data_IF_401387968924
#
_entry.id   IF_401387968924
#
_cell.length_a   1.000
_cell.length_b   1.000
_cell.length_c   1.000
_cell.angle_alpha   90.00
_cell.angle_beta   90.00
_cell.angle_gamma   90.00
#
_symmetry.space_group_name_H-M   'P 1'
#
loop_
_entity.id
_entity.type
_entity.pdbx_description
1 polymer ?
#
# COMPACT_ATOMS: atom_id res chain seq x y z
N UNK A 1 -2.35 -9.73 27.55
CA UNK A 1 -0.65 -8.92 26.88
C UNK A 1 -0.80 -8.53 25.45
N UNK A 2 0.33 -7.38 25.35
CA UNK A 2 -0.38 -6.44 24.30
C UNK A 2 0.11 -7.25 22.60
N UNK A 3 -0.78 -7.47 21.61
CA UNK A 3 -1.00 -7.86 20.32
C UNK A 3 -0.19 -6.91 19.73
N UNK A 4 1.30 -6.94 19.48
CA UNK A 4 1.50 -5.91 18.15
C UNK A 4 1.85 -6.71 16.87
N UNK A 5 1.75 -6.19 16.32
CA UNK A 5 2.35 -7.24 14.51
C UNK A 5 2.80 -5.89 13.89
N UNK A 6 3.87 -6.72 13.33
CA UNK A 6 4.67 -5.87 12.26
C UNK A 6 4.54 -6.83 11.25
N UNK A 7 4.67 -5.63 9.90
CA UNK A 7 4.96 -5.82 8.73
C UNK A 7 6.18 -5.89 7.97
N UNK A 8 6.90 -6.46 7.79
CA UNK A 8 7.92 -6.65 7.63
C UNK A 8 8.98 -7.46 6.26
N UNK A 9 9.61 -7.15 5.76
CA UNK A 9 10.63 -7.73 4.74
C UNK A 9 12.01 -7.57 4.55
N UNK A 10 12.16 -6.63 3.21
CA UNK A 10 13.50 -6.66 3.00
C UNK A 10 14.47 -5.85 4.31
N UNK A 11 13.66 -4.86 4.79
CA UNK A 11 14.35 -3.71 5.56
C UNK A 11 15.11 -4.22 6.83
N UNK A 12 14.34 -5.33 7.31
CA UNK A 12 14.80 -5.79 8.58
C UNK A 12 15.04 -7.62 8.52
N UNK A 13 16.16 -8.78 8.94
CA UNK A 13 15.55 -9.83 9.42
C UNK A 13 14.66 -9.97 10.17
N UNK A 14 14.26 -11.40 10.11
CA UNK A 14 13.03 -11.84 10.95
C UNK A 14 13.70 -11.88 12.52
N UNK A 15 15.02 -12.58 12.33
CA UNK A 15 15.74 -12.81 13.74
C UNK A 15 15.93 -11.58 14.84
N UNK A 16 16.41 -10.58 13.95
CA UNK A 16 16.89 -9.54 14.29
C UNK A 16 15.80 -9.34 15.09
N UNK A 17 14.60 -8.53 14.27
CA UNK A 17 13.12 -7.89 14.92
C UNK A 17 12.50 -8.88 16.18
N UNK A 18 12.71 -10.42 15.98
CA UNK A 18 12.47 -11.04 17.18
C UNK A 18 13.28 -10.74 18.63
N UNK A 19 14.71 -10.85 18.22
CA UNK A 19 15.62 -10.17 19.28
C UNK A 19 14.86 -8.63 19.80
N UNK A 20 14.52 -8.01 18.92
CA UNK A 20 14.10 -6.63 19.30
C UNK A 20 13.03 -6.85 20.56
N UNK A 21 12.00 -7.50 19.56
CA UNK A 21 10.50 -7.86 20.09
C UNK A 21 9.55 -9.02 19.71
N UNK A 22 10.12 -9.92 21.45
CA UNK A 22 10.22 -11.53 20.71
C UNK A 22 8.54 -11.94 20.87
N UNK A 23 7.91 -11.06 21.61
CA UNK A 23 6.04 -10.99 21.72
C UNK A 23 5.91 -10.67 19.96
N UNK A 24 6.37 -10.08 19.08
CA UNK A 24 5.95 -9.55 17.87
C UNK A 24 5.41 -10.86 17.06
N UNK A 25 3.60 -10.32 16.56
CA UNK A 25 3.61 -11.15 15.17
C UNK A 25 4.22 -10.24 13.96
N UNK A 26 5.25 -11.34 13.38
CA UNK A 26 5.74 -10.98 11.93
C UNK A 26 5.03 -11.34 10.92
N UNK A 27 4.57 -10.16 10.36
CA UNK A 27 3.89 -10.19 9.00
C UNK A 27 4.46 -10.22 7.68
N UNK A 28 4.06 -10.24 6.54
CA UNK A 28 4.71 -9.76 5.03
C UNK A 28 4.57 -8.65 5.56
N UNK A 29 5.14 -7.79 3.76
CA UNK A 29 4.65 -6.61 3.60
C UNK A 29 3.76 -6.09 3.58
N UNK A 30 3.49 -4.79 4.02
CA UNK A 30 1.95 -4.58 4.25
C UNK A 30 1.27 -4.77 2.98
N UNK A 31 0.18 -5.17 2.34
CA UNK A 31 -0.60 -4.87 1.21
C UNK A 31 -1.96 -4.78 1.88
N UNK A 32 -3.02 -4.67 0.75
CA UNK A 32 -4.57 -3.74 0.96
C UNK A 32 -5.24 -5.10 1.71
N UNK A 33 -5.78 -4.61 2.62
CA UNK A 33 -6.36 -5.33 3.76
C UNK A 33 -5.43 -6.12 5.00
N UNK A 34 -4.12 -6.02 4.47
CA UNK A 34 -3.56 -6.67 5.95
C UNK A 34 -3.81 -6.07 7.37
N UNK A 35 -4.05 -4.25 7.32
CA UNK A 35 -4.65 -3.76 8.32
C UNK A 35 -5.47 -4.24 8.97
N UNK A 36 -7.02 -4.38 7.95
CA UNK A 36 -8.17 -4.80 8.56
C UNK A 36 -7.92 -5.99 9.23
N UNK A 37 -7.07 -7.01 8.53
CA UNK A 37 -7.29 -8.14 8.84
C UNK A 37 -6.40 -8.21 10.25
N UNK A 38 -5.63 -7.76 10.84
CA UNK A 38 -4.70 -7.27 12.25
C UNK A 38 -5.45 -7.00 12.87
N UNK A 39 -6.28 -5.71 12.92
CA UNK A 39 -7.47 -5.47 13.66
C UNK A 39 -8.41 -5.95 14.06
N UNK A 40 -8.80 -6.80 12.79
CA UNK A 40 -9.92 -7.90 13.59
C UNK A 40 -9.39 -8.90 14.55
N UNK A 41 -8.04 -8.86 14.42
CA UNK A 41 -7.33 -9.86 15.21
C UNK A 41 -7.13 -9.71 16.45
N UNK A 42 -7.75 -8.33 17.13
CA UNK A 42 -7.27 -7.71 17.98
C UNK A 42 -6.01 -7.09 18.27
N UNK A 43 -5.18 -6.79 17.23
CA UNK A 43 -4.14 -6.00 17.11
C UNK A 43 -4.55 -4.74 17.94
N UNK A 44 -3.26 -4.50 19.23
CA UNK A 44 -3.56 -3.34 19.58
C UNK A 44 -2.19 -2.17 19.23
N UNK A 45 -1.13 -2.31 18.10
CA UNK A 45 -0.18 -2.15 18.43
C UNK A 45 -0.17 -2.43 16.60
N UNK A 46 0.49 -1.82 15.85
CA UNK A 46 0.47 -2.18 14.34
C UNK A 46 2.19 -1.14 13.81
N UNK A 47 3.09 -2.17 13.44
CA UNK A 47 4.25 -1.13 13.10
C UNK A 47 4.47 -1.28 11.56
N UNK A 48 4.28 -0.42 11.01
CA UNK A 48 4.66 -1.05 9.71
C UNK A 48 5.94 -0.26 8.93
N UNK A 49 6.87 -1.50 8.91
CA UNK A 49 8.19 -1.51 7.87
C UNK A 49 7.97 -1.19 6.81
N UNK A 50 7.68 -2.03 6.01
CA UNK A 50 7.57 -2.81 5.06
C UNK A 50 6.32 -2.64 3.96
N UNK A 51 5.92 -2.82 2.69
CA UNK A 51 4.81 -3.00 2.30
C UNK A 51 5.35 -3.28 0.37
N UNK A 52 4.86 -4.01 -0.08
CA UNK A 52 4.71 -4.44 -1.15
C UNK A 52 4.03 -3.54 -2.21
N UNK A 53 4.77 -2.89 -3.95
CA UNK A 53 5.04 -2.20 -5.04
C UNK A 53 3.92 -2.94 -6.21
N UNK A 54 3.59 -2.30 -6.97
CA UNK A 54 3.44 -3.03 -8.00
C UNK A 54 2.61 -4.34 -8.04
N UNK A 55 3.01 -5.35 -7.93
CA UNK A 55 2.02 -6.42 -8.56
C UNK A 55 0.71 -6.58 -7.12
N UNK A 56 1.00 -6.02 -6.16
CA UNK A 56 0.10 -6.24 -5.35
C UNK A 56 -0.30 -5.06 -4.84
N UNK A 57 -1.45 -4.66 -4.67
CA UNK A 57 -2.22 -3.34 -4.21
C UNK A 57 -1.80 -2.79 -2.81
N UNK A 58 -1.00 -1.73 -2.85
CA UNK A 58 0.08 -1.62 -1.65
C UNK A 58 -1.23 -0.95 -0.72
N UNK A 59 -0.98 -1.20 0.63
CA UNK A 59 -1.83 -0.58 1.74
C UNK A 59 -2.56 1.04 1.56
N UNK A 60 -3.84 1.19 2.18
CA UNK A 60 -4.26 2.44 1.86
C UNK A 60 -4.38 3.25 3.22
N UNK A 61 -4.11 4.64 2.69
CA UNK A 61 -4.45 5.61 3.66
C UNK A 61 -5.53 4.63 5.12
N UNK A 62 -6.61 4.55 4.34
CA UNK A 62 -7.92 4.87 4.56
C UNK A 62 -8.05 3.48 5.68
N UNK A 63 -7.18 2.37 5.40
CA UNK A 63 -6.98 1.52 6.54
C UNK A 63 -6.26 1.47 7.62
N UNK A 64 -5.02 2.48 7.48
CA UNK A 64 -3.90 3.09 8.40
C UNK A 64 -5.23 3.72 9.69
N UNK A 65 -6.01 4.99 9.14
CA UNK A 65 -6.95 5.68 9.46
C UNK A 65 -7.60 5.17 10.62
N UNK A 66 -8.47 3.66 9.58
CA UNK A 66 -9.25 3.09 10.31
C UNK A 66 -8.59 2.19 11.82
N UNK A 67 -7.30 1.93 11.87
CA UNK A 67 -6.51 1.27 12.67
C UNK A 67 -7.00 2.08 14.06
N UNK A 68 -6.29 3.35 13.43
CA UNK A 68 -6.22 4.22 14.36
C UNK A 68 -7.66 4.69 15.20
N UNK A 69 -8.53 4.69 14.48
CA UNK A 69 -9.90 4.88 15.02
C UNK A 69 -10.25 4.23 15.81
N UNK A 70 -9.98 3.33 15.72
CA UNK A 70 -10.17 2.21 16.76
C UNK A 70 -9.57 2.06 17.86
N UNK A 71 -8.24 2.81 18.17
CA UNK A 71 -7.66 2.83 18.92
C UNK A 71 -6.56 1.90 19.03
N UNK A 72 -6.21 1.89 17.60
CA UNK A 72 -4.94 1.04 17.37
C UNK A 72 -3.37 1.75 17.22
N UNK A 73 -2.69 1.74 18.18
CA UNK A 73 -1.39 2.10 17.96
C UNK A 73 -0.52 2.20 16.97
N UNK A 74 -0.74 3.14 15.82
CA UNK A 74 0.16 3.01 14.50
C UNK A 74 1.80 3.30 14.47
N UNK A 75 2.48 2.53 14.08
CA UNK A 75 3.74 3.18 13.97
C UNK A 75 4.67 2.83 12.83
N UNK A 76 5.48 3.63 12.17
CA UNK A 76 5.82 3.77 10.68
C UNK A 76 7.28 4.19 10.36
N UNK A 77 8.12 3.43 9.78
CA UNK A 77 8.95 3.54 9.41
C UNK A 77 10.12 2.94 8.33
N UNK A 78 11.12 3.75 8.25
CA UNK A 78 11.96 2.64 7.12
C UNK A 78 11.89 2.79 5.50
N UNK A 79 10.84 2.32 5.24
CA UNK A 79 10.01 2.30 3.76
C UNK A 79 9.02 2.57 3.61
N UNK A 80 7.79 1.76 2.84
CA UNK A 80 6.48 2.40 2.72
C UNK A 80 5.97 2.91 4.53
N UNK A 81 6.47 2.05 5.44
CA UNK A 81 5.74 2.54 6.87
C UNK A 81 6.37 4.17 6.88
N UNK A 82 7.15 4.90 6.35
CA UNK A 82 8.06 5.89 6.43
C UNK A 82 6.78 7.44 5.92
N UNK A 83 6.99 6.84 4.35
CA UNK A 83 6.17 7.17 4.22
C UNK A 83 4.64 7.66 4.01
N UNK A 84 4.05 6.50 4.59
CA UNK A 84 2.71 6.50 5.07
C UNK A 84 2.84 7.57 6.79
N UNK A 85 3.32 7.18 7.20
CA UNK A 85 3.97 8.16 8.69
C UNK A 85 3.88 9.46 8.20
N UNK A 86 4.52 9.97 7.61
CA UNK A 86 5.26 11.33 7.03
C UNK A 86 3.77 12.06 6.61
N UNK A 87 2.53 10.74 5.67
CA UNK A 87 1.63 11.28 5.66
C UNK A 87 0.21 11.25 6.41
N UNK A 88 0.57 10.59 7.61
CA UNK A 88 -0.81 10.35 8.44
C UNK A 88 -0.49 10.74 9.88
N UNK A 89 1.13 11.63 10.12
CA UNK A 89 1.11 12.05 11.55
C UNK A 89 0.39 12.80 12.07
N UNK A 90 -0.10 13.99 11.42
CA UNK A 90 -1.60 14.94 11.86
C UNK A 90 -2.34 14.26 12.04
N UNK A 91 -2.65 12.97 11.93
CA UNK A 91 -4.06 11.62 12.03
C UNK A 91 -3.62 10.85 13.31
N UNK A 92 -2.20 11.00 13.90
CA UNK A 92 -1.64 9.97 14.90
C UNK A 92 -1.18 8.79 14.55
N UNK A 93 -0.60 8.30 13.53
CA UNK A 93 0.69 7.47 13.38
C UNK A 93 1.57 8.20 13.66
N UNK A 94 2.34 7.52 14.35
CA UNK A 94 4.20 7.71 14.74
C UNK A 94 4.98 7.37 13.60
N UNK A 95 5.66 8.55 13.22
CA UNK A 95 6.87 8.51 12.38
C UNK A 95 8.31 8.11 13.15
N UNK A 96 8.68 7.57 12.75
CA UNK A 96 10.07 7.08 13.76
C UNK A 96 11.49 6.88 12.57
N UNK A 97 12.68 7.53 12.70
CA UNK A 97 13.98 7.34 12.34
C UNK A 97 13.75 8.18 11.18
N UNK A 98 15.34 7.97 10.32
CA UNK A 98 15.56 9.21 9.46
C UNK A 98 15.02 8.96 8.00
N UNK A 99 13.95 8.33 7.73
CA UNK A 99 13.49 8.42 6.49
C UNK A 99 12.44 8.79 6.39
N UNK A 100 11.59 8.30 7.90
CA UNK A 100 10.16 9.36 7.98
C UNK A 100 10.72 10.70 8.05
N UNK A 101 11.61 11.04 8.77
CA UNK A 101 12.12 12.55 8.72
C UNK A 101 12.43 13.66 7.20
N UNK A 102 12.81 12.55 6.28
CA UNK A 102 13.43 13.11 5.00
C UNK A 102 11.49 13.35 4.07
N UNK A 103 10.68 12.10 4.81
CA UNK A 103 9.40 12.69 4.03
C UNK A 103 8.75 13.66 4.18
N UNK A 104 9.03 13.95 5.86
CA UNK A 104 8.33 15.02 6.69
C UNK A 104 8.77 16.60 6.26
N UNK A 105 9.88 16.49 6.07
CA UNK A 105 10.83 17.45 5.66
C UNK A 105 10.57 17.57 4.11
N UNK A 106 9.36 17.09 3.52
CA UNK A 106 9.32 16.97 2.27
C UNK A 106 9.95 16.33 0.99
N UNK A 107 10.53 15.29 1.27
CA UNK A 107 11.16 14.30 -0.08
C UNK A 107 9.69 13.19 -0.38
N UNK A 108 9.72 13.71 -1.76
CA UNK A 108 8.27 13.25 -2.50
C UNK A 108 8.12 12.32 -3.19
N UNK A 109 9.20 11.80 -3.86
CA UNK A 109 9.11 10.51 -4.48
C UNK A 109 9.12 9.11 -3.81
N UNK A 110 8.18 8.62 -3.88
CA UNK A 110 7.76 6.79 -3.91
C UNK A 110 8.70 6.00 -4.28
N UNK A 111 9.97 6.20 -5.54
CA UNK A 111 11.11 5.22 -5.63
C UNK A 111 11.72 5.08 -5.00
N UNK A 112 12.09 6.43 -3.90
CA UNK A 112 13.35 6.84 -2.91
C UNK A 112 13.40 5.48 -2.00
N UNK A 113 12.34 5.13 -1.52
CA UNK A 113 12.36 3.61 -0.74
C UNK A 113 12.15 2.57 -1.39
N UNK A 114 12.03 2.09 -2.63
CA UNK A 114 11.68 1.16 -3.41
C UNK A 114 13.21 0.75 -3.59
N UNK A 115 12.95 -0.80 -3.55
CA UNK A 115 14.24 -1.52 -4.13
C UNK A 115 13.62 -2.96 -4.75
N UNK A 116 14.32 -3.98 -5.65
CA UNK A 116 14.02 -5.07 -6.01
C UNK A 116 14.38 -5.76 -4.94
N UNK A 117 13.87 -6.98 -4.41
CA UNK A 117 14.16 -8.20 -3.58
C UNK A 117 13.75 -9.69 -4.03
N UNK A 118 13.94 -10.82 -3.52
CA UNK A 118 13.54 -12.19 -3.01
C UNK A 118 12.42 -12.14 -2.28
N UNK A 119 11.57 -13.27 -2.63
CA UNK A 119 10.80 -13.34 -2.24
C UNK A 119 10.61 -14.11 -0.67
N UNK A 120 9.88 -14.12 0.14
CA UNK A 120 9.78 -14.49 1.50
C UNK A 120 10.61 -16.07 1.43
N UNK A 121 10.23 -16.91 0.58
CA UNK A 121 11.29 -18.04 0.74
C UNK A 121 12.46 -17.96 0.89
N UNK A 122 13.45 -16.74 0.19
CA UNK A 122 15.02 -16.62 0.13
C UNK A 122 14.85 -15.54 1.09
N UNK A 123 14.07 -14.99 1.83
CA UNK A 123 14.18 -14.25 3.25
C UNK A 123 13.94 -12.42 2.89
N UNK A 124 13.69 -11.97 1.98
CA UNK A 124 13.78 -11.01 1.23
C UNK A 124 15.10 -10.43 1.00
N UNK A 125 16.13 -10.83 -0.01
CA UNK A 125 17.54 -10.78 0.22
C UNK A 125 17.22 -9.43 -0.81
N UNK A 126 17.82 -7.96 -0.19
CA UNK A 126 18.04 -7.50 -1.17
C UNK A 126 19.03 -7.70 -2.61
N UNK A 127 18.18 -7.16 -4.23
CA UNK A 127 18.49 -7.16 -5.31
C UNK A 127 19.18 -6.04 -6.03
N UNK A 128 18.60 -4.94 -5.19
CA UNK A 128 19.09 -3.35 -5.72
C UNK A 128 18.94 -2.18 -4.81
N UNK A 129 19.62 -0.95 -4.35
CA UNK A 129 19.89 -0.06 -3.67
C UNK A 129 19.01 0.81 -3.53
N UNK A 130 17.93 1.60 -3.01
CA UNK A 130 16.86 2.32 -2.67
C UNK A 130 17.76 3.12 -2.96
N UNK A 131 17.36 4.65 -3.54
CA UNK A 131 17.51 5.87 -3.84
C UNK A 131 18.19 6.57 -2.16
N UNK A 132 17.37 6.35 -1.33
CA UNK A 132 17.20 6.90 0.47
C UNK A 132 18.32 6.44 1.21
N UNK A 133 18.92 5.08 0.41
CA UNK A 133 20.23 4.47 1.46
C UNK A 133 21.47 5.39 0.76
N UNK A 134 21.31 5.78 -1.02
CA UNK A 134 22.50 6.92 -1.70
C UNK A 134 22.32 7.96 -0.71
N UNK A 135 20.91 8.43 -0.64
CA UNK A 135 20.86 9.73 0.11
C UNK A 135 21.43 10.06 1.64
N UNK A 136 21.09 8.69 2.61
CA UNK A 136 21.66 8.79 3.77
C UNK A 136 23.06 8.64 3.83
N UNK A 137 23.73 7.97 2.82
CA UNK A 137 25.40 7.78 3.04
C UNK A 137 26.07 9.07 2.56
N UNK A 138 25.37 9.95 1.92
CA UNK A 138 25.52 11.41 1.76
C UNK A 138 26.11 11.90 2.68
N UNK A 139 25.03 11.78 3.33
CA UNK A 139 24.58 12.62 4.60
C UNK A 139 24.79 12.38 6.08
N UNK A 140 25.58 11.10 5.86
CA UNK A 140 26.50 10.88 7.20
C UNK A 140 27.86 10.28 7.35
N UNK A 141 28.81 10.89 5.73
CA UNK A 141 29.84 10.39 5.71
C UNK A 141 30.71 12.48 5.48
N UNK A 142 32.29 11.97 5.95
CA UNK A 142 32.15 13.00 5.64
C UNK A 142 32.90 13.36 4.08
N UNK A 143 32.68 14.79 3.81
CA UNK A 143 32.26 15.48 2.39
C UNK A 143 34.12 15.11 1.58
N UNK A 144 35.32 15.05 2.39
CA UNK A 144 36.65 14.82 1.84
C UNK A 144 36.73 13.58 1.50
N UNK A 145 36.26 12.43 1.68
CA UNK A 145 36.33 11.04 1.35
C UNK A 145 35.77 10.81 0.21
N UNK A 146 37.08 9.98 -0.71
CA UNK A 146 36.83 9.89 -2.00
C UNK A 146 35.17 8.88 -2.36
N UNK A 147 35.04 8.05 -2.01
CA UNK A 147 34.07 7.34 -2.04
C UNK A 147 32.60 8.07 -2.17
N UNK A 148 32.43 8.84 -0.98
CA UNK A 148 31.67 10.06 -1.35
C UNK A 148 31.70 10.71 -2.32
N UNK A 149 32.34 11.70 -2.54
CA UNK A 149 33.09 12.47 -3.53
C UNK A 149 32.27 11.60 -4.80
N UNK A 150 32.33 10.61 -5.24
CA UNK A 150 32.37 9.67 -6.01
C UNK A 150 30.76 9.29 -6.65
N UNK A 151 29.99 9.47 -5.11
CA UNK A 151 28.99 8.44 -4.93
C UNK A 151 27.64 10.01 -5.19
N UNK A 152 28.43 11.72 -4.46
CA UNK A 152 27.50 12.77 -4.99
C UNK A 152 27.62 13.29 -6.28
N UNK A 153 28.80 12.47 -6.67
CA UNK A 153 28.94 13.12 -8.39
C UNK A 153 28.03 12.35 -9.46
N UNK A 154 27.37 11.05 -8.68
CA UNK A 154 26.69 10.25 -9.60
C UNK A 154 25.01 10.06 -9.65
N UNK A 155 24.90 10.64 -8.10
CA UNK A 155 23.71 10.62 -7.38
C UNK A 155 22.57 10.62 -8.36
N UNK A 156 22.33 11.74 -9.14
CA UNK A 156 21.54 11.79 -10.05
C UNK A 156 21.39 11.14 -11.29
N UNK A 157 22.40 10.36 -11.70
CA UNK A 157 22.43 9.14 -12.42
C UNK A 157 21.70 8.08 -11.74
N UNK A 158 22.52 7.53 -10.94
CA UNK A 158 21.50 6.69 -10.33
C UNK A 158 20.24 7.00 -9.78
N UNK A 159 19.23 7.84 -9.37
CA UNK A 159 18.20 8.25 -9.38
C UNK A 159 17.61 8.02 -10.41
N UNK A 160 18.06 8.73 -11.45
CA UNK A 160 17.17 8.80 -13.09
C UNK A 160 17.24 7.06 -13.11
N UNK A 161 18.27 6.18 -12.70
CA UNK A 161 18.26 4.78 -13.16
C UNK A 161 16.35 3.98 -12.53
N UNK A 162 15.48 3.26 -13.09
CA UNK A 162 14.33 2.84 -12.80
C UNK A 162 14.76 2.14 -11.08
N UNK A 163 14.67 1.50 -10.23
CA UNK A 163 14.87 1.04 -8.98
C UNK A 163 15.17 -0.42 -9.00
N UNK A 164 14.27 -1.18 -9.47
CA UNK A 164 14.72 -2.95 -10.04
C UNK A 164 16.42 -2.64 -10.75
N UNK A 165 17.09 -1.83 -11.49
CA UNK A 165 17.73 -1.60 -12.31
C UNK A 165 18.69 -0.60 -11.38
N UNK A 166 19.17 -0.43 -10.13
CA UNK A 166 20.10 0.11 -9.16
C UNK A 166 20.36 -0.81 -8.74
N UNK A 167 21.22 -1.96 -9.19
CA UNK A 167 22.48 -3.09 -8.36
C UNK A 167 23.31 -2.48 -8.19
N UNK A 168 24.05 -3.63 -7.56
CA UNK A 168 25.38 -3.08 -7.13
C UNK A 168 26.32 -3.73 -8.22
N UNK A 169 26.00 -4.93 -9.19
CA UNK A 169 26.89 -4.68 -10.63
C UNK A 169 26.89 -3.56 -11.34
N UNK A 170 25.58 -2.85 -11.89
CA UNK A 170 25.41 -1.81 -12.72
C UNK A 170 26.06 0.15 -12.07
N UNK A 171 25.88 -0.28 -10.24
CA UNK A 171 26.72 0.76 -9.49
C UNK A 171 28.28 1.13 -9.71
N UNK A 172 28.65 -0.60 -9.64
CA UNK A 172 29.99 -0.95 -9.69
C UNK A 172 30.35 -0.04 -11.17
N UNK A 173 30.09 -0.90 -12.25
CA UNK A 173 30.16 -0.94 -13.68
C UNK A 173 30.00 0.59 -14.05
N UNK A 174 29.07 1.53 -13.30
CA UNK A 174 29.12 2.89 -13.61
C UNK A 174 29.95 3.59 -12.67
N UNK A 175 30.41 3.17 -11.77
CA UNK A 175 31.65 4.05 -11.48
C UNK A 175 33.08 4.06 -11.73
N UNK A 176 33.44 2.61 -11.99
CA UNK A 176 34.34 2.28 -12.91
C UNK A 176 34.34 2.73 -14.12
N UNK A 177 33.40 3.04 -15.28
CA UNK A 177 33.50 3.93 -16.01
C UNK A 177 33.36 5.24 -16.20
N UNK A 178 33.07 6.09 -15.59
CA UNK A 178 33.49 7.37 -15.08
C UNK A 178 34.85 7.43 -14.61
N UNK A 179 35.80 6.73 -14.27
CA UNK A 179 37.27 6.79 -14.18
C UNK A 179 37.47 6.48 -12.57
N UNK A 180 36.77 6.31 -11.74
CA UNK A 180 36.54 5.92 -10.92
C UNK A 180 37.83 4.67 -10.12
N UNK A 181 38.70 4.85 -9.61
CA UNK A 181 39.74 3.75 -9.36
C UNK A 181 38.53 2.42 -8.46
N UNK A 182 38.73 1.25 -8.54
CA UNK A 182 38.58 0.13 -8.13
C UNK A 182 38.52 0.25 -6.91
N UNK A 183 39.40 0.73 -6.14
CA UNK A 183 39.08 1.38 -4.33
C UNK A 183 38.28 1.89 -3.72
N UNK A 184 38.15 2.82 -4.63
CA UNK A 184 36.25 3.94 -4.46
C UNK A 184 35.57 3.22 -4.68
N UNK A 185 35.56 2.64 -6.03
CA UNK A 185 34.56 1.74 -6.27
C UNK A 185 33.74 0.86 -5.38
N UNK A 186 34.71 -0.34 -5.04
CA UNK A 186 34.93 -1.01 -4.05
C UNK A 186 33.73 -0.31 -2.40
N UNK A 187 34.91 0.73 -2.23
CA UNK A 187 34.64 1.52 -1.00
C UNK A 187 33.01 2.31 -1.13
N UNK A 188 32.29 2.30 -2.21
CA UNK A 188 30.87 2.98 -2.35
C UNK A 188 30.19 1.85 -2.09
N UNK A 189 30.45 0.24 -2.62
CA UNK A 189 29.63 -0.33 -2.81
C UNK A 189 29.49 -1.28 -1.20
N UNK A 190 30.60 -0.88 -0.43
CA UNK A 190 30.38 -1.29 0.99
C UNK A 190 29.63 -0.38 1.75
N UNK A 191 29.51 0.44 1.63
CA UNK A 191 28.96 1.88 2.31
C UNK A 191 27.46 1.58 2.10
N UNK A 192 27.26 1.42 0.52
CA UNK A 192 25.79 1.06 0.26
C UNK A 192 25.01 -0.18 0.59
N UNK A 193 25.69 -0.88 0.60
CA UNK A 193 25.16 -2.85 0.69
C UNK A 193 25.44 -3.64 2.08
N UNK A 194 26.72 -3.06 3.22
CA UNK A 194 26.86 -3.30 4.70
C UNK A 194 26.00 -3.13 5.53
N UNK A 195 25.56 -3.66 6.59
CA UNK A 195 24.27 -3.23 7.45
C UNK A 195 24.62 -2.66 8.42
N UNK A 196 25.69 -2.02 8.96
CA UNK A 196 26.50 -1.02 9.42
C UNK A 196 25.75 0.40 8.85
N UNK A 197 25.50 0.64 7.74
CA UNK A 197 25.47 1.32 7.05
C UNK A 197 23.88 1.47 6.66
N UNK A 198 22.68 0.50 6.70
CA UNK A 198 21.69 0.12 6.11
C UNK A 198 20.61 0.86 6.97
N UNK A 199 20.30 2.28 6.44
CA UNK A 199 19.27 3.18 7.09
C UNK A 199 17.95 2.82 7.46
N UNK A 200 17.59 1.96 6.86
CA UNK A 200 16.24 1.14 6.60
C UNK A 200 16.57 -0.53 7.56
N UNK A 201 17.49 -0.52 7.63
CA UNK A 201 17.37 -1.62 9.03
C UNK A 201 17.66 -0.93 10.60
N UNK A 202 18.07 0.29 10.46
CA UNK A 202 18.48 1.17 11.65
C UNK A 202 17.11 1.96 11.64
N UNK A 203 15.99 2.45 11.07
CA UNK A 203 15.06 2.46 11.44
C UNK A 203 14.16 1.95 11.52
N UNK A 204 14.09 0.72 10.88
CA UNK A 204 12.88 -0.47 11.56
C UNK A 204 13.53 -0.89 13.30
N UNK A 205 14.71 -1.12 13.39
CA UNK A 205 15.26 -1.20 14.65
C UNK A 205 14.25 0.00 15.63
N UNK A 206 14.44 1.24 15.21
CA UNK A 206 13.90 2.47 16.39
C UNK A 206 12.52 1.98 16.45
N UNK A 207 11.46 1.48 15.45
CA UNK A 207 10.39 1.33 15.75
C UNK A 207 9.78 0.10 16.61
N UNK A 208 10.59 -0.81 16.18
CA UNK A 208 10.50 -2.01 17.18
C UNK A 208 11.17 -1.67 18.52
N UNK A 209 11.34 -1.01 18.94
CA UNK A 209 12.31 -0.28 19.95
C UNK A 209 11.07 0.45 20.61
N UNK A 210 10.32 1.65 20.09
CA UNK A 210 9.12 2.85 19.94
C UNK A 210 8.08 1.78 20.59
N UNK A 211 7.91 0.47 19.74
CA UNK A 211 6.48 -0.20 20.01
C UNK A 211 6.53 -0.97 21.08
N UNK A 212 8.25 -1.13 22.33
CA UNK A 212 7.75 -1.58 23.76
C UNK A 212 7.44 -0.49 24.12
N UNK A 213 7.45 1.10 24.25
CA UNK A 213 7.41 1.52 24.97
C UNK A 213 5.31 1.97 25.27
N UNK A 214 5.19 2.62 26.52
CA UNK A 214 3.88 2.22 26.89
C UNK A 214 3.27 3.45 25.48
N UNK A 215 2.04 2.92 25.15
CA UNK A 215 1.43 3.89 24.08
C UNK A 215 1.08 5.64 24.68
N UNK A 216 1.60 6.13 24.04
CA UNK A 216 1.10 7.74 24.03
C UNK A 216 -0.39 8.19 23.51
N UNK A 217 -1.36 8.59 25.08
CA UNK A 217 -2.74 8.92 24.63
C UNK A 217 -2.80 9.41 23.44
N UNK A 218 -3.63 8.78 22.77
CA UNK A 218 -3.99 8.99 21.52
C UNK A 218 -5.44 10.31 21.48
N UNK A 219 -5.29 10.82 21.26
CA UNK A 219 -6.41 12.13 21.20
C UNK A 219 -6.08 13.03 19.85
N UNK A 220 -6.90 12.27 18.93
CA UNK A 220 -6.81 12.95 17.50
C UNK A 220 -8.81 12.38 17.43
N UNK A 221 -9.18 13.38 17.12
CA UNK A 221 -10.56 12.83 16.04
C UNK A 221 -10.26 12.28 14.81
N UNK A 222 -9.98 10.54 14.44
CA UNK A 222 -9.81 10.41 13.52
C UNK A 222 -11.46 10.09 12.72
N UNK A 223 -11.49 10.13 11.60
CA UNK A 223 -12.57 9.95 10.50
C UNK A 223 -13.08 8.35 10.89
N UNK A 224 -14.54 8.09 11.62
CA UNK A 224 -14.75 6.62 11.78
C UNK A 224 -15.25 6.33 10.59
N UNK A 225 -15.86 6.84 9.76
CA UNK A 225 -16.56 6.23 8.30
C UNK A 225 -15.56 5.81 7.64
N UNK A 226 -16.59 4.39 7.50
CA UNK A 226 -16.12 3.39 6.26
C UNK A 226 -16.77 3.51 4.82
N UNK A 227 -15.72 4.46 4.02
CA UNK A 227 -16.26 4.78 2.65
C UNK A 227 -16.68 3.83 2.28
N UNK A 228 -17.36 3.93 0.68
CA UNK A 228 -17.87 3.00 0.21
C UNK A 228 -16.82 2.12 -0.55
N UNK A 229 -15.34 2.48 -0.70
CA UNK A 229 -13.88 1.66 -1.10
C UNK A 229 -14.10 0.59 0.22
N UNK A 230 -14.01 1.20 1.24
CA UNK A 230 -13.89 0.41 2.88
C UNK A 230 -14.81 -0.94 2.36
N UNK A 231 -16.07 -0.33 1.97
CA UNK A 231 -16.68 -1.48 2.05
C UNK A 231 -16.69 -2.56 1.30
N UNK A 232 -16.23 -2.02 0.23
CA UNK A 232 -15.80 -3.19 -1.12
C UNK A 232 -15.21 -4.21 -0.93
N UNK A 233 -13.59 -3.59 -0.12
CA UNK A 233 -13.01 -4.35 -0.05
C UNK A 233 -12.72 -5.13 0.93
N UNK A 234 -13.67 -5.08 2.15
CA UNK A 234 -14.23 -6.03 3.06
C UNK A 234 -14.75 -6.95 2.55
N UNK A 235 -15.86 -6.63 1.75
CA UNK A 235 -16.67 -7.69 0.99
C UNK A 235 -15.93 -8.40 0.18
N UNK A 236 -14.84 -8.42 -0.45
CA UNK A 236 -14.26 -8.44 -1.75
C UNK A 236 -13.32 -9.75 -0.80
N UNK A 237 -12.31 -8.96 0.56
CA UNK A 237 -11.72 -10.09 1.16
C UNK A 237 -12.82 -11.38 2.03
N UNK A 238 -14.22 -11.09 2.02
CA UNK A 238 -15.28 -11.83 2.58
C UNK A 238 -14.95 -12.72 1.46
N UNK A 239 -14.72 -12.86 0.52
CA UNK A 239 -15.56 -13.55 -1.40
C UNK A 239 -14.21 -14.62 -1.69
N UNK A 240 -13.12 -14.16 -1.07
CA UNK A 240 -12.25 -15.54 -1.50
C UNK A 240 -12.58 -16.72 -1.19
N UNK A 241 -12.53 -17.63 -1.28
CA UNK A 241 -13.13 -19.40 -0.55
C UNK A 241 -12.45 -20.52 -1.74
N UNK A 242 -12.00 -21.88 -0.47
CA UNK A 242 -12.53 -23.00 -0.92
C UNK A 242 -13.83 -23.08 -0.27
N UNK A 243 -14.62 -23.76 -1.35
CA UNK A 243 -16.41 -23.99 -1.32
C UNK A 243 -16.79 -25.12 -1.08
N UNK A 244 -18.09 -25.34 -0.87
CA UNK A 244 -19.30 -25.08 -0.11
C UNK A 244 -20.28 -26.14 0.12
N UNK A 245 -21.34 -25.97 0.84
CA UNK A 245 -22.51 -25.76 -0.16
C UNK A 245 -23.13 -24.71 -0.03
N UNK A 246 -24.02 -23.52 -0.77
CA UNK A 246 -24.87 -22.92 -1.30
C UNK A 246 -25.93 -22.67 -1.14
N UNK A 247 -27.02 -22.97 -0.41
CA UNK A 247 -28.71 -23.38 -0.36
C UNK A 247 -29.39 -22.29 0.05
N UNK A 248 -28.90 -22.11 2.08
CA UNK A 248 -29.55 -21.11 2.87
C UNK A 248 -29.76 -19.77 2.52
N UNK A 249 -28.67 -18.87 1.78
CA UNK A 249 -28.23 -17.93 1.79
C UNK A 249 -29.16 -17.36 0.40
N UNK A 250 -28.77 -18.09 -0.71
CA UNK A 250 -29.69 -17.85 -1.61
C UNK A 250 -30.92 -17.83 -1.63
N UNK A 251 -31.37 -19.12 -1.46
CA UNK A 251 -32.74 -19.08 -0.82
C UNK A 251 -33.77 -17.68 -0.40
N UNK A 252 -32.98 -16.80 1.01
CA UNK A 252 -33.34 -16.45 1.60
C UNK A 252 -33.23 -15.10 1.05
N UNK A 253 -32.23 -14.72 0.25
CA UNK A 253 -32.47 -13.66 -0.77
C UNK A 253 -33.91 -13.59 -2.15
N UNK A 254 -33.78 -14.80 -2.78
CA UNK A 254 -34.74 -15.37 -3.60
C UNK A 254 -35.51 -15.47 -3.27
N UNK A 255 -35.88 -15.60 -1.98
CA UNK A 255 -37.62 -15.90 -1.43
C UNK A 255 -38.23 -14.53 -1.32
N UNK A 256 -37.27 -13.35 -1.31
CA UNK A 256 -38.31 -12.09 -1.06
C UNK A 256 -38.57 -11.67 -2.47
N UNK A 257 -39.91 -11.94 -3.41
CA UNK A 257 -40.10 -10.90 -4.90
C UNK A 257 -42.20 -11.25 -4.26
N UNK A 258 -42.83 -9.65 -4.64
CA UNK A 258 -42.57 -8.92 -5.77
C UNK A 258 -42.59 -7.38 -5.14
N UNK A 259 -42.43 -6.67 -6.39
CA UNK A 259 -42.58 -6.47 -7.67
C UNK A 259 -41.41 -5.65 -9.03
N UNK A 260 -41.61 -5.84 -10.36
CA UNK A 260 -41.18 -4.89 -10.88
C UNK A 260 -41.49 -3.98 -11.51
N UNK A 261 -40.90 -2.99 -11.98
CA UNK A 261 -39.56 -2.93 -12.96
C UNK A 261 -38.88 -2.03 -12.99
N UNK A 262 -37.90 -2.02 -13.93
CA UNK A 262 -36.44 -1.05 -14.69
C UNK A 262 -35.56 -1.62 -15.72
N UNK A 263 -36.32 -2.20 -16.67
CA UNK A 263 -35.56 -2.31 -17.44
C UNK A 263 -35.39 -1.55 -18.38
N UNK A 264 -36.51 0.22 -18.74
CA UNK A 264 -35.93 1.04 -19.40
C UNK A 264 -34.47 1.72 -19.02
N UNK A 265 -34.51 2.07 -17.60
CA UNK A 265 -33.45 2.54 -17.20
C UNK A 265 -31.90 2.42 -16.82
N UNK A 266 -32.72 0.87 -16.78
CA UNK A 266 -30.99 0.01 -16.95
C UNK A 266 -30.31 -0.03 -18.08
N UNK A 267 -31.26 0.01 -19.30
CA UNK A 267 -30.67 0.02 -20.37
C UNK A 267 -30.00 1.69 -21.07
N UNK A 268 -30.80 2.42 -20.76
CA UNK A 268 -30.39 3.84 -20.23
C UNK A 268 -29.09 4.06 -19.94
N UNK A 269 -29.07 3.41 -18.79
CA UNK A 269 -27.49 3.43 -17.81
C UNK A 269 -26.35 2.80 -18.60
N UNK A 270 -26.81 1.67 -19.09
CA UNK A 270 -25.82 1.15 -20.45
C UNK A 270 -25.33 1.71 -21.80
N UNK A 271 -26.51 2.49 -22.08
CA UNK A 271 -25.96 3.39 -23.41
C UNK A 271 -25.19 4.31 -22.99
N UNK A 272 -25.59 5.18 -21.64
CA UNK A 272 -24.50 6.52 -20.87
C UNK A 272 -23.52 5.59 -20.84
N UNK A 273 -23.31 4.92 -20.10
CA UNK A 273 -21.76 3.92 -19.65
C UNK A 273 -20.69 4.01 -21.27
N UNK A 274 -21.95 3.27 -22.23
CA UNK A 274 -21.24 2.84 -23.62
C UNK A 274 -20.29 4.10 -24.28
N UNK A 275 -21.25 5.34 -24.09
CA UNK A 275 -20.86 6.30 -24.92
C UNK A 275 -19.97 7.22 -24.13
N UNK A 276 -19.49 6.89 -22.95
CA UNK A 276 -18.67 7.22 -21.91
C UNK A 276 -16.68 6.90 -21.97
N UNK A 277 -17.38 5.50 -22.64
CA UNK A 277 -16.59 4.78 -22.56
C UNK A 277 -15.79 4.85 -24.16
N UNK A 278 -16.24 5.38 -24.82
CA UNK A 278 -16.13 5.70 -26.46
C UNK A 278 -16.61 4.05 -26.96
N UNK A 279 -17.53 3.41 -26.43
CA UNK A 279 -17.89 1.77 -27.50
C UNK A 279 -19.07 2.37 -28.38
N UNK A 280 -18.56 2.47 -29.76
CA UNK A 280 -19.70 3.04 -30.40
C UNK A 280 -20.79 1.58 -30.70
N UNK A 281 -20.87 0.22 -30.59
CA UNK A 281 -21.88 -0.44 -30.61
C UNK A 281 -21.67 -1.96 -29.82
N UNK A 282 -22.57 -2.54 -30.00
CA UNK A 282 -22.82 -3.83 -29.30
C UNK A 282 -21.53 -4.65 -29.48
N UNK A 283 -20.90 -5.01 -29.97
CA UNK A 283 -19.72 -5.61 -30.90
C UNK A 283 -18.65 -5.08 -29.45
N UNK A 284 -18.16 -3.86 -29.77
CA UNK A 284 -17.15 -3.31 -29.21
C UNK A 284 -16.89 -3.16 -27.58
N UNK A 285 -18.67 -3.62 -26.93
CA UNK A 285 -18.90 -3.62 -25.35
C UNK A 285 -18.35 -5.43 -25.31
N UNK A 286 -18.50 -6.16 -26.22
CA UNK A 286 -18.69 -7.66 -25.91
C UNK A 286 -17.31 -7.97 -25.99
N UNK A 287 -16.41 -7.11 -27.19
CA UNK A 287 -14.74 -7.13 -26.74
C UNK A 287 -14.24 -6.55 -25.59
N UNK A 288 -15.19 -5.72 -25.16
CA UNK A 288 -14.69 -4.92 -23.59
C UNK A 288 -14.26 -5.86 -22.65
N UNK A 289 -15.78 -6.50 -22.97
CA UNK A 289 -16.33 -7.26 -21.60
C UNK A 289 -15.14 -8.38 -21.90
N UNK A 290 -15.17 -8.91 -23.43
CA UNK A 290 -14.35 -10.28 -23.22
C UNK A 290 -12.55 -9.62 -23.03
N UNK A 291 -11.96 -8.70 -22.65
CA UNK A 291 -11.13 -8.34 -22.75
C UNK A 291 -10.44 -8.28 -21.08
N UNK A 292 -11.44 -8.22 -20.47
CA UNK A 292 -11.24 -8.28 -19.27
C UNK A 292 -12.11 -8.86 -18.13
N UNK A 293 -12.79 -10.27 -18.79
CA UNK A 293 -13.17 -11.51 -18.42
C UNK A 293 -14.27 -11.01 -17.51
N UNK A 294 -15.40 -10.01 -17.87
CA UNK A 294 -16.68 -9.75 -17.64
C UNK A 294 -17.58 -10.79 -17.75
N UNK A 295 -18.27 -11.33 -17.09
CA UNK A 295 -19.71 -12.12 -17.94
C UNK A 295 -20.60 -11.03 -18.31
N UNK A 296 -21.28 -11.53 -19.30
CA UNK A 296 -22.04 -10.69 -20.03
C UNK A 296 -23.79 -10.72 -19.13
N UNK A 297 -24.09 -11.49 -18.45
CA UNK A 297 -25.05 -11.78 -17.70
C UNK A 297 -24.82 -10.97 -15.70
N UNK A 298 -23.74 -11.21 -16.08
CA UNK A 298 -23.19 -10.11 -14.85
C UNK A 298 -23.13 -9.05 -14.88
N UNK A 299 -22.78 -8.34 -15.95
CA UNK A 299 -23.03 -6.84 -16.61
C UNK A 299 -24.04 -6.45 -16.22
N UNK A 300 -25.01 -6.93 -16.96
CA UNK A 300 -26.31 -6.52 -17.38
C UNK A 300 -27.48 -6.94 -15.61
N UNK A 301 -26.71 -7.82 -15.12
CA UNK A 301 -27.72 -7.79 -13.62
C UNK A 301 -27.09 -6.24 -12.84
N UNK A 302 -25.61 -6.48 -12.66
CA UNK A 302 -24.98 -4.64 -12.06
C UNK A 302 -25.86 -3.56 -12.79
N UNK A 303 -26.31 -3.10 -14.13
CA UNK A 303 -26.84 -2.25 -14.09
C UNK A 303 -28.39 -2.63 -14.08
N UNK A 304 -29.02 -3.48 -13.93
CA UNK A 304 -30.26 -4.11 -13.31
C UNK A 304 -30.36 -3.71 -11.97
N UNK A 305 -29.30 -3.61 -10.75
CA UNK A 305 -29.14 -3.21 -9.94
C UNK A 305 -28.65 -1.98 -9.65
N UNK A 306 -28.12 -1.05 -10.29
CA UNK A 306 -28.14 0.20 -10.51
C UNK A 306 -29.29 1.55 -10.68
N UNK A 307 -30.45 0.68 -11.56
CA UNK A 307 -31.20 0.96 -11.88
C UNK A 307 -32.63 0.83 -10.70
N UNK A 308 -32.77 -0.04 -10.77
CA UNK A 308 -33.17 -0.43 -9.22
C UNK A 308 -33.23 0.47 -8.26
N UNK A 309 -31.42 0.84 -7.52
CA UNK A 309 -31.32 2.09 -6.21
C UNK A 309 -31.52 3.33 -7.18
N UNK A 310 -31.06 3.01 -8.21
CA UNK A 310 -31.99 4.71 -8.69
C UNK A 310 -33.39 5.26 -8.80
N UNK A 311 -34.28 4.10 -9.02
CA UNK A 311 -35.74 3.92 -8.96
C UNK A 311 -35.70 4.49 -7.51
N UNK A 312 -35.62 3.78 -6.37
CA UNK A 312 -35.69 4.15 -4.87
C UNK A 312 -34.84 5.08 -4.46
N UNK A 313 -33.86 5.61 -5.00
CA UNK A 313 -33.68 7.26 -4.90
C UNK A 313 -34.60 8.30 -5.06
N UNK A 314 -35.71 7.95 -6.33
CA UNK A 314 -36.18 8.81 -6.86
C UNK A 314 -37.60 9.00 -6.00
N UNK A 315 -37.92 8.41 -5.03
CA UNK A 315 -38.98 8.24 -3.83
C UNK A 315 -37.99 8.99 -2.20
N UNK A 316 -36.53 9.42 -2.39
CA UNK A 316 -36.31 9.12 -1.03
C UNK A 316 -35.56 11.18 -1.04
N UNK A 317 -35.63 11.34 -0.10
CA UNK A 317 -35.25 13.11 0.00
C UNK A 317 -34.31 13.66 -0.73
N UNK A 318 -34.24 15.30 -0.92
CA UNK A 318 -33.49 15.89 -1.89
C UNK A 318 -32.39 15.54 -1.57
N UNK A 319 -31.68 15.29 -0.56
CA UNK A 319 -29.83 15.21 -0.01
C UNK A 319 -29.69 13.69 -0.37
N UNK A 320 -31.05 12.51 -0.54
CA UNK A 320 -30.24 11.34 -0.88
C UNK A 320 -30.39 11.57 -2.56
N UNK A 321 -31.28 12.40 -2.77
CA UNK A 321 -30.86 12.68 -4.86
C UNK A 321 -29.51 13.29 -5.15
N UNK A 322 -29.21 14.05 -4.38
CA UNK A 322 -27.87 14.32 -4.79
C UNK A 322 -27.04 13.64 -4.45
N UNK A 323 -27.00 12.75 -3.61
CA UNK A 323 -25.89 11.43 -3.01
C UNK A 323 -26.03 10.81 -4.43
N UNK A 324 -27.39 9.90 -4.85
CA UNK A 324 -27.15 9.26 -5.87
C UNK A 324 -27.14 9.77 -7.40
N UNK A 325 -27.34 10.87 -7.72
CA UNK A 325 -26.55 11.44 -8.92
C UNK A 325 -25.30 11.71 -8.97
N UNK A 326 -24.70 12.08 -8.15
CA UNK A 326 -23.04 12.60 -7.87
C UNK A 326 -22.33 11.23 -8.15
N UNK A 327 -23.30 10.38 -7.76
CA UNK A 327 -22.53 8.43 -7.83
C UNK A 327 -22.84 8.04 -9.26
N UNK A 328 -24.45 8.51 -9.87
CA UNK A 328 -24.73 7.86 -11.51
C UNK A 328 -23.23 8.99 -12.28
N UNK A 329 -23.15 10.02 -12.07
CA UNK A 329 -21.90 11.02 -12.77
C UNK A 329 -20.79 10.33 -12.66
N UNK A 330 -20.56 9.31 -11.65
CA UNK A 330 -19.27 8.91 -11.80
C UNK A 330 -18.99 7.86 -12.24
N UNK A 331 -20.07 7.32 -12.93
CA UNK A 331 -20.12 5.96 -14.17
C UNK A 331 -20.04 6.32 -15.07
#
# INVERSE_FOLDING_TARGET
>A
MNRVAVFLGPSLDRASALAVLPQAELLPPVAQGDVLRAVARGCQSLVVIDGVFEQTPAVWHKELLFAMSQGVRVIGAASMGALRAAELDRFGMEGVGWVYRQYAEGLRDDDEVALLHTDAELGYANLSVPMIQVRHVLAHSPGDDPACKALAALADEIKARFYPGRTVEWLHALLLARGHGRAVADAVLTRLTAAEYSVKRADALLALARAQEAPAALALPVPQTLTVFMQRLVRSLGQASEPPPPRQWLAQALAAQPEAPAAPLAQQLVSQWQRRQGLPDRTSVEQFLALRSISKPDFFAFFKACARLHGQAQQATTAQRERTRAFTELI
#
